data_IF_954390921338
#
_entry.id   IF_954390921338
#
_cell.length_a   1.000
_cell.length_b   1.000
_cell.length_c   1.000
_cell.angle_alpha   90.00
_cell.angle_beta   90.00
_cell.angle_gamma   90.00
#
_symmetry.space_group_name_H-M   'P 1'
#
loop_
_entity.id
_entity.type
_entity.pdbx_description
1 polymer ?
#
# COMPACT_ATOMS: atom_id res chain seq x y z
N UNK A 1 26.93 10.79 -44.69
CA UNK A 1 26.53 9.23 -45.27
C UNK A 1 27.90 8.89 -45.97
N UNK A 2 28.29 8.08 -44.96
CA UNK A 2 29.22 6.81 -45.27
C UNK A 2 30.18 6.11 -43.84
N UNK A 3 29.68 4.65 -43.84
CA UNK A 3 29.97 3.97 -42.75
C UNK A 3 29.53 3.72 -41.43
N UNK A 4 28.17 2.74 -42.12
CA UNK A 4 26.90 2.14 -40.99
C UNK A 4 27.63 0.45 -41.84
N UNK A 5 28.90 -0.19 -42.09
CA UNK A 5 29.23 -1.20 -42.25
C UNK A 5 30.28 -1.48 -41.01
N UNK A 6 29.72 -3.08 -40.41
CA UNK A 6 30.44 -3.66 -39.70
C UNK A 6 30.13 -3.31 -37.94
N UNK A 7 28.95 -2.83 -37.55
CA UNK A 7 28.47 -3.12 -36.06
C UNK A 7 27.87 -4.91 -35.88
N UNK A 8 27.97 -5.36 -35.37
CA UNK A 8 27.00 -6.55 -35.21
C UNK A 8 25.73 -6.39 -34.94
N UNK A 9 24.94 -6.93 -35.47
CA UNK A 9 23.14 -6.69 -35.33
C UNK A 9 22.91 -6.40 -33.59
N UNK A 10 23.46 -7.18 -33.08
CA UNK A 10 23.19 -7.04 -31.45
C UNK A 10 23.51 -5.61 -30.90
N UNK A 11 24.43 -4.75 -31.80
CA UNK A 11 25.04 -3.51 -30.87
C UNK A 11 23.82 -2.29 -31.39
N UNK A 12 23.41 -2.35 -32.40
CA UNK A 12 23.00 -1.34 -33.81
C UNK A 12 21.99 -0.61 -32.37
N UNK A 13 21.49 -1.61 -31.44
CA UNK A 13 20.10 -0.89 -30.47
C UNK A 13 20.95 -0.11 -29.36
N UNK A 14 22.31 -0.08 -29.16
CA UNK A 14 23.10 0.61 -28.10
C UNK A 14 23.25 1.64 -28.69
N UNK A 15 23.67 1.73 -29.96
CA UNK A 15 23.89 3.19 -30.59
C UNK A 15 23.34 3.90 -30.93
N UNK A 16 22.18 3.52 -31.36
CA UNK A 16 21.11 4.24 -31.97
C UNK A 16 20.32 4.80 -30.72
N UNK A 17 20.56 4.47 -29.29
CA UNK A 17 19.91 4.83 -28.56
C UNK A 17 20.59 5.97 -27.90
N UNK A 18 22.17 6.36 -27.94
CA UNK A 18 22.80 7.27 -28.14
C UNK A 18 22.55 8.04 -29.25
N UNK A 19 22.14 7.94 -30.54
CA UNK A 19 21.69 8.57 -31.29
C UNK A 19 20.49 9.59 -30.78
N UNK A 20 19.04 8.79 -30.53
CA UNK A 20 18.20 9.14 -29.94
C UNK A 20 18.21 10.28 -28.65
N UNK A 21 19.05 9.60 -27.58
CA UNK A 21 19.30 11.26 -26.79
C UNK A 21 19.92 12.36 -27.24
N UNK A 22 21.03 12.42 -28.25
CA UNK A 22 21.56 13.63 -28.92
C UNK A 22 20.24 14.36 -29.85
N UNK A 23 19.58 13.73 -30.09
CA UNK A 23 17.95 14.17 -31.17
C UNK A 23 17.83 14.89 -29.76
N UNK A 24 17.07 14.75 -28.66
CA UNK A 24 16.68 15.11 -27.56
C UNK A 24 17.11 15.80 -26.56
N UNK A 25 18.44 16.73 -27.04
CA UNK A 25 19.16 17.73 -26.67
C UNK A 25 19.98 17.45 -25.33
N UNK A 26 20.42 15.92 -24.71
CA UNK A 26 21.66 15.15 -24.40
C UNK A 26 22.66 15.49 -25.03
N UNK A 27 23.33 16.15 -24.17
CA UNK A 27 24.53 16.51 -24.61
C UNK A 27 25.46 14.82 -24.61
N UNK A 28 25.87 13.82 -25.49
CA UNK A 28 26.08 12.88 -25.40
C UNK A 28 27.86 12.67 -25.84
N UNK A 29 29.02 12.70 -26.03
CA UNK A 29 30.02 12.96 -26.44
C UNK A 29 30.32 11.21 -27.20
N UNK A 30 31.12 11.42 -28.60
CA UNK A 30 31.17 10.10 -29.86
C UNK A 30 32.12 8.54 -28.64
N UNK A 31 32.56 9.31 -27.52
CA UNK A 31 33.41 8.72 -26.47
C UNK A 31 32.43 7.95 -25.89
N UNK A 32 31.16 8.82 -25.02
CA UNK A 32 30.66 8.02 -23.99
C UNK A 32 29.83 7.08 -24.28
N UNK A 33 29.05 7.10 -25.79
CA UNK A 33 28.39 6.03 -26.56
C UNK A 33 29.25 5.16 -26.60
N UNK A 34 30.41 4.93 -27.04
CA UNK A 34 31.36 3.49 -27.22
C UNK A 34 31.61 3.25 -25.38
N UNK A 35 32.09 4.21 -24.52
CA UNK A 35 31.87 3.47 -23.63
C UNK A 35 30.85 2.92 -22.68
N UNK A 36 29.63 3.35 -23.46
CA UNK A 36 28.31 2.80 -23.09
C UNK A 36 28.19 1.61 -23.66
N UNK A 37 28.22 1.14 -24.99
CA UNK A 37 28.70 -0.35 -25.20
C UNK A 37 29.80 -1.40 -24.85
N UNK A 38 30.61 -0.68 -24.31
CA UNK A 38 31.73 -1.82 -23.68
C UNK A 38 31.67 -1.98 -22.18
N UNK A 39 30.42 -0.86 -21.83
CA UNK A 39 29.79 -1.38 -20.47
C UNK A 39 28.60 -2.59 -20.47
N UNK A 40 27.96 -2.44 -21.71
CA UNK A 40 27.17 -3.30 -21.82
C UNK A 40 27.87 -4.89 -21.68
N UNK A 41 28.91 -5.16 -22.66
CA UNK A 41 29.76 -5.95 -22.71
C UNK A 41 30.28 -6.45 -21.35
N UNK A 42 30.65 -6.09 -20.25
CA UNK A 42 30.99 -5.91 -19.50
C UNK A 42 30.64 -6.67 -18.34
N UNK A 43 29.22 -6.01 -18.01
CA UNK A 43 27.81 -6.14 -17.09
C UNK A 43 27.45 -7.46 -17.87
N UNK A 44 26.89 -7.86 -18.94
CA UNK A 44 26.22 -9.00 -19.70
C UNK A 44 24.64 -8.87 -19.89
N UNK A 45 24.45 -8.70 -20.57
CA UNK A 45 22.80 -8.14 -21.02
C UNK A 45 22.12 -9.14 -20.60
N UNK A 46 22.23 -10.02 -19.32
CA UNK A 46 21.34 -10.59 -18.83
C UNK A 46 19.99 -10.43 -18.46
N UNK A 47 19.84 -9.00 -18.04
CA UNK A 47 18.21 -8.04 -18.05
C UNK A 47 18.61 -6.66 -18.35
N UNK A 48 17.52 -6.37 -18.88
CA UNK A 48 17.56 -4.80 -19.29
C UNK A 48 17.70 -3.84 -18.08
N UNK A 49 17.62 -4.30 -16.92
CA UNK A 49 17.83 -3.40 -15.89
C UNK A 49 19.84 -3.20 -15.93
N UNK A 50 20.58 -4.31 -16.35
CA UNK A 50 21.95 -3.88 -16.33
C UNK A 50 22.90 -3.29 -17.71
N UNK A 51 21.37 -3.45 -18.88
CA UNK A 51 21.40 -2.27 -19.67
C UNK A 51 21.68 -0.59 -19.31
N UNK A 52 20.68 -0.69 -18.23
CA UNK A 52 19.78 0.82 -17.94
C UNK A 52 21.13 0.88 -16.99
N UNK A 53 21.41 0.36 -16.21
CA UNK A 53 22.35 1.05 -15.31
C UNK A 53 24.07 0.81 -15.95
N UNK A 54 24.46 0.51 -17.06
CA UNK A 54 25.58 0.77 -18.09
C UNK A 54 25.08 2.10 -18.95
N UNK A 55 24.03 2.43 -18.96
CA UNK A 55 23.87 3.40 -19.73
C UNK A 55 23.40 4.46 -18.67
N UNK A 56 22.99 4.58 -17.59
CA UNK A 56 23.41 5.30 -16.56
C UNK A 56 24.63 6.03 -16.18
N UNK A 57 25.07 4.54 -15.53
CA UNK A 57 27.04 5.21 -15.54
C UNK A 57 27.58 5.44 -16.18
N UNK A 58 27.43 5.82 -18.24
CA UNK A 58 28.52 5.80 -18.51
C UNK A 58 27.98 7.33 -19.32
N UNK A 59 26.56 7.54 -19.53
CA UNK A 59 25.96 8.67 -20.31
C UNK A 59 26.04 9.80 -19.73
N UNK A 60 25.60 9.41 -17.99
CA UNK A 60 25.79 10.39 -16.37
C UNK A 60 24.61 11.53 -17.32
N UNK A 61 23.53 10.96 -17.33
CA UNK A 61 22.04 12.41 -17.06
C UNK A 61 22.60 13.26 -16.04
N UNK A 62 22.17 14.43 -16.13
CA UNK A 62 22.34 15.64 -15.34
C UNK A 62 20.98 15.29 -14.10
N UNK A 63 20.99 15.49 -13.26
CA UNK A 63 20.10 15.06 -12.04
C UNK A 63 18.52 15.92 -12.49
N UNK A 64 18.92 16.40 -13.60
CA UNK A 64 17.36 17.76 -13.31
C UNK A 64 16.87 16.57 -14.82
N UNK A 65 17.49 16.32 -15.62
CA UNK A 65 17.32 15.25 -17.17
C UNK A 65 17.00 13.68 -16.76
N UNK A 66 17.27 13.35 -15.58
CA UNK A 66 17.00 12.42 -15.32
C UNK A 66 16.13 11.27 -15.69
N UNK A 67 14.60 12.06 -15.08
CA UNK A 67 13.21 11.62 -15.74
C UNK A 67 13.35 11.38 -17.34
N UNK A 68 13.76 12.77 -18.06
CA UNK A 68 13.70 12.66 -19.13
C UNK A 68 14.22 11.42 -19.72
N UNK A 69 15.85 11.04 -19.39
CA UNK A 69 16.37 10.17 -19.98
C UNK A 69 15.53 8.44 -19.68
N UNK A 70 14.77 8.51 -18.45
CA UNK A 70 14.40 7.02 -18.39
C UNK A 70 13.34 6.68 -18.91
N UNK A 71 12.08 8.23 -19.59
CA UNK A 71 11.35 8.25 -20.03
C UNK A 71 11.76 7.75 -21.56
N UNK A 72 12.57 8.53 -22.09
CA UNK A 72 13.45 7.93 -23.43
C UNK A 72 14.29 6.77 -23.32
N UNK A 73 14.70 6.06 -22.26
CA UNK A 73 15.20 4.64 -21.99
C UNK A 73 13.99 3.73 -22.59
N UNK A 74 13.42 3.96 -21.83
CA UNK A 74 11.89 3.04 -21.49
C UNK A 74 10.98 3.29 -22.94
N UNK A 75 10.99 3.78 -23.57
CA UNK A 75 10.56 4.27 -25.07
C UNK A 75 11.08 3.53 -26.31
N UNK A 76 12.59 3.47 -25.72
CA UNK A 76 13.29 3.28 -26.81
C UNK A 76 13.76 1.43 -26.85
N UNK A 77 13.79 0.85 -25.79
CA UNK A 77 14.15 -0.29 -25.21
C UNK A 77 13.11 -1.41 -24.91
N UNK A 78 12.00 -0.97 -24.11
CA UNK A 78 10.30 -1.26 -24.30
C UNK A 78 9.40 -1.59 -25.46
N UNK A 79 9.75 -0.18 -26.19
CA UNK A 79 8.95 -0.75 -27.82
C UNK A 79 7.55 0.40 -26.95
N UNK A 80 7.57 0.99 -26.37
CA UNK A 80 6.47 1.63 -25.77
C UNK A 80 5.86 3.09 -26.40
N UNK A 81 5.13 3.29 -27.17
CA UNK A 81 4.43 4.38 -27.64
C UNK A 81 2.60 4.56 -27.08
N UNK A 82 2.75 5.26 -25.60
CA UNK A 82 2.19 5.68 -25.16
C UNK A 82 2.43 6.34 -24.14
N UNK A 83 1.98 7.87 -23.92
CA UNK A 83 2.43 8.50 -22.62
C UNK A 83 1.88 7.85 -21.18
N UNK A 84 2.35 6.96 -20.36
CA UNK A 84 1.72 6.74 -19.30
C UNK A 84 2.42 7.29 -18.73
N UNK A 85 2.07 8.27 -17.45
CA UNK A 85 2.94 9.26 -16.79
C UNK A 85 2.92 8.07 -15.47
N UNK A 86 4.22 7.96 -15.37
CA UNK A 86 4.72 7.33 -14.17
C UNK A 86 3.92 7.88 -12.83
N UNK A 87 2.96 6.70 -12.49
CA UNK A 87 2.81 6.40 -11.31
C UNK A 87 3.23 5.34 -10.56
N UNK A 88 4.08 5.33 -9.84
CA UNK A 88 4.73 4.41 -8.25
C UNK A 88 4.70 2.76 -8.98
N UNK A 89 5.12 2.22 -9.27
CA UNK A 89 4.92 0.76 -9.71
C UNK A 89 4.35 -0.06 -8.61
N UNK A 90 2.75 -0.36 -8.85
CA UNK A 90 1.88 -1.22 -8.48
C UNK A 90 2.72 -2.69 -8.65
N UNK A 91 3.17 -3.32 -7.77
CA UNK A 91 3.65 -4.22 -7.44
C UNK A 91 2.63 -5.57 -7.41
N UNK A 92 1.95 -6.19 -8.22
CA UNK A 92 1.31 -7.41 -8.62
C UNK A 92 2.01 -8.63 -7.66
N UNK A 93 1.78 -8.96 -6.69
CA UNK A 93 2.23 -10.32 -6.38
C UNK A 93 1.51 -11.92 -6.28
N UNK A 94 1.24 -12.35 -7.54
CA UNK A 94 1.16 -13.17 -8.54
C UNK A 94 1.17 -14.65 -7.12
N UNK A 95 0.44 -15.09 -6.87
CA UNK A 95 0.36 -16.45 -6.09
C UNK A 95 0.66 -17.42 -6.96
N UNK A 96 1.88 -18.12 -6.69
CA UNK A 96 1.97 -19.49 -7.65
C UNK A 96 1.31 -20.64 -6.65
N UNK A 97 0.35 -21.60 -7.63
CA UNK A 97 -0.21 -22.53 -7.16
C UNK A 97 0.65 -23.68 -6.96
N UNK A 98 1.39 -24.48 -6.30
CA UNK A 98 2.17 -25.33 -6.24
C UNK A 98 1.44 -26.51 -5.36
N UNK A 99 0.67 -27.25 -5.84
CA UNK A 99 0.21 -28.43 -4.93
C UNK A 99 -0.02 -29.53 -5.73
N UNK A 100 0.35 -30.23 -6.36
CA UNK A 100 0.50 -31.90 -6.42
C UNK A 100 -1.58 -31.80 -7.50
N UNK A 101 -1.75 -32.25 -8.64
CA UNK A 101 -3.18 -32.91 -9.23
C UNK A 101 -3.48 -34.29 -8.15
N UNK A 102 -4.83 -34.12 -7.85
CA UNK A 102 -5.72 -34.70 -7.73
C UNK A 102 -6.88 -34.24 -8.44
N UNK A 103 -7.05 -35.54 -9.56
CA UNK A 103 -8.45 -35.28 -10.37
C UNK A 103 -9.80 -35.52 -9.40
N UNK A 104 -10.42 -34.28 -9.45
CA UNK A 104 -12.25 -34.55 -8.41
C UNK A 104 -13.21 -34.31 -9.60
N UNK A 105 -13.74 -34.96 -10.53
CA UNK A 105 -14.60 -35.02 -11.95
C UNK A 105 -15.91 -33.59 -11.22
N UNK A 106 -15.77 -32.75 -12.15
CA UNK A 106 -17.14 -31.80 -12.39
C UNK A 106 -17.99 -32.75 -12.96
N UNK A 107 -19.27 -32.68 -12.48
CA UNK A 107 -20.57 -32.95 -12.99
C UNK A 107 -21.01 -31.47 -13.27
N UNK A 108 -22.00 -31.69 -14.83
CA UNK A 108 -22.69 -30.50 -14.60
C UNK A 108 -23.47 -29.36 -13.88
N UNK A 109 -22.93 -28.43 -13.91
CA UNK A 109 -24.04 -27.46 -13.30
C UNK A 109 -25.46 -27.52 -13.41
N UNK A 110 -26.40 -26.88 -12.33
CA UNK A 110 -27.72 -26.46 -12.71
C UNK A 110 -27.40 -25.15 -13.21
N UNK A 111 -28.07 -24.60 -14.21
CA UNK A 111 -28.34 -23.41 -14.59
C UNK A 111 -29.80 -23.15 -13.39
N UNK A 112 -29.38 -22.04 -12.11
CA UNK A 112 -30.41 -21.25 -11.82
C UNK A 112 -30.35 -20.02 -12.13
N UNK A 113 -31.74 -19.47 -12.61
CA UNK A 113 -32.08 -18.37 -12.96
C UNK A 113 -31.44 -16.87 -12.45
N UNK A 114 -30.36 -16.77 -12.25
CA UNK A 114 -29.99 -15.34 -11.66
C UNK A 114 -29.49 -14.19 -12.91
N UNK A 115 -29.73 -14.24 -14.04
CA UNK A 115 -29.30 -12.99 -15.11
C UNK A 115 -29.92 -11.47 -14.60
N UNK A 116 -31.07 -11.63 -14.08
CA UNK A 116 -32.12 -10.16 -14.48
C UNK A 116 -31.49 -9.63 -13.12
N UNK A 117 -31.21 -10.14 -11.51
CA UNK A 117 -30.26 -9.22 -10.66
C UNK A 117 -29.07 -8.31 -10.69
N UNK A 118 -28.36 -9.58 -11.75
CA UNK A 118 -27.01 -9.17 -11.64
C UNK A 118 -26.80 -7.75 -12.54
N UNK A 119 -27.60 -7.82 -13.52
CA UNK A 119 -27.85 -6.15 -14.66
C UNK A 119 -28.23 -5.64 -14.24
N UNK A 120 -29.26 -5.41 -12.81
CA UNK A 120 -29.59 -4.26 -12.26
C UNK A 120 -28.42 -4.05 -11.35
N UNK A 121 -27.83 -4.70 -10.36
CA UNK A 121 -26.35 -4.73 -9.45
C UNK A 121 -25.47 -3.80 -10.43
N UNK A 122 -25.10 -4.55 -11.67
CA UNK A 122 -24.15 -3.64 -12.45
C UNK A 122 -24.36 -2.65 -13.08
N UNK A 123 -25.29 -1.94 -13.42
CA UNK A 123 -26.31 -0.70 -13.79
C UNK A 123 -26.11 -0.11 -11.92
N UNK A 124 -26.37 -0.11 -10.96
CA UNK A 124 -26.24 0.29 -9.99
C UNK A 124 -24.77 0.51 -9.22
N UNK A 125 -24.23 -0.23 -9.52
CA UNK A 125 -22.72 -0.37 -9.00
C UNK A 125 -21.98 0.97 -10.13
N UNK A 126 -22.55 1.17 -11.37
CA UNK A 126 -21.99 2.51 -12.12
C UNK A 126 -22.26 3.80 -12.37
N UNK A 127 -23.29 3.96 -10.99
CA UNK A 127 -24.46 5.31 -10.89
C UNK A 127 -24.50 5.92 -9.93
N UNK A 128 -23.97 5.87 -8.89
CA UNK A 128 -24.08 6.46 -7.13
C UNK A 128 -22.66 7.32 -6.73
N UNK A 129 -22.20 7.58 -7.58
CA UNK A 129 -21.35 8.77 -6.85
C UNK A 129 -21.50 10.30 -7.18
N UNK A 130 -22.27 9.86 -6.03
CA UNK A 130 -22.79 11.61 -6.07
C UNK A 130 -22.43 12.27 -4.96
N UNK A 131 -21.60 13.07 -4.88
CA UNK A 131 -21.34 14.47 -4.03
C UNK A 131 -21.76 14.27 -2.55
N UNK A 132 -19.79 14.46 -1.49
CA UNK A 132 -19.89 15.17 -0.67
C UNK A 132 -20.91 15.27 0.90
N UNK A 133 -21.53 14.22 0.94
CA UNK A 133 -22.77 14.20 2.44
C UNK A 133 -22.06 13.37 3.39
N UNK A 134 -21.16 12.56 3.35
CA UNK A 134 -20.46 11.80 4.43
C UNK A 134 -19.62 11.89 5.33
N UNK A 135 -19.36 13.30 5.39
CA UNK A 135 -18.12 13.70 6.50
C UNK A 135 -16.90 13.38 6.43
N UNK A 136 -16.43 12.76 5.39
CA UNK A 136 -15.43 12.39 5.26
C UNK A 136 -14.10 13.51 5.09
N UNK A 137 -14.60 14.67 4.51
CA UNK A 137 -13.32 15.49 5.24
C UNK A 137 -13.16 16.00 6.29
N UNK A 138 -14.12 16.41 7.26
CA UNK A 138 -13.75 16.33 8.46
C UNK A 138 -12.94 15.05 9.48
N UNK A 139 -13.25 14.00 8.75
CA UNK A 139 -12.40 12.94 8.81
C UNK A 139 -11.06 12.63 8.75
N UNK A 140 -10.81 12.70 7.71
CA UNK A 140 -9.11 13.40 7.13
C UNK A 140 -8.47 14.37 7.66
N UNK A 141 -9.25 15.63 7.94
CA UNK A 141 -8.29 17.00 8.69
C UNK A 141 -8.36 16.21 9.88
N UNK A 142 -9.01 15.46 11.01
CA UNK A 142 -9.04 15.00 12.35
C UNK A 142 -7.80 13.73 12.57
N UNK A 143 -7.69 13.00 11.19
CA UNK A 143 -6.99 11.75 11.18
C UNK A 143 -5.65 11.56 11.67
N UNK A 144 -4.53 13.34 11.05
CA UNK A 144 -3.56 12.95 11.45
C UNK A 144 -3.10 13.30 13.33
N UNK A 145 -4.25 13.44 13.87
CA UNK A 145 -4.20 13.82 15.34
C UNK A 145 -4.63 13.00 16.11
N UNK A 146 -5.60 12.34 15.53
CA UNK A 146 -6.07 11.13 16.49
C UNK A 146 -5.39 9.70 16.20
N UNK A 147 -4.61 9.67 14.95
CA UNK A 147 -3.86 8.11 15.44
C UNK A 147 -2.82 8.39 16.49
N UNK A 148 -2.73 7.10 16.93
CA UNK A 148 -1.80 6.59 17.96
C UNK A 148 -0.29 7.20 18.09
N UNK A 149 0.27 7.92 18.63
CA UNK A 149 1.25 8.43 18.57
C UNK A 149 2.69 7.79 19.06
N UNK A 150 3.84 7.58 18.76
CA UNK A 150 5.33 6.97 19.23
C UNK A 150 5.92 7.66 19.24
N UNK A 151 6.80 7.26 19.87
CA UNK A 151 7.91 7.77 20.63
C UNK A 151 8.92 7.71 19.60
N UNK A 152 9.95 8.76 18.61
CA UNK A 152 10.87 8.44 17.56
C UNK A 152 12.17 8.23 18.47
N UNK A 153 13.19 8.04 17.75
CA UNK A 153 13.99 7.85 17.91
C UNK A 153 15.46 9.34 17.69
N UNK A 154 14.67 9.89 17.09
CA UNK A 154 15.15 10.83 16.62
C UNK A 154 14.80 12.21 18.03
N UNK A 155 15.85 13.13 18.08
CA UNK A 155 15.60 14.09 19.34
C UNK A 155 15.54 15.52 18.67
N UNK A 156 14.40 16.17 19.05
CA UNK A 156 14.00 17.76 18.90
C UNK A 156 14.62 18.59 20.16
N UNK A 157 14.63 19.51 20.00
CA UNK A 157 15.17 21.44 21.12
C UNK A 157 13.56 21.10 21.93
N UNK A 158 13.73 20.88 22.80
CA UNK A 158 12.36 21.78 23.52
C UNK A 158 12.83 22.89 24.56
N UNK A 159 12.02 23.40 25.17
CA UNK A 159 11.58 24.54 25.79
C UNK A 159 11.63 24.53 27.39
N UNK A 160 11.25 23.20 27.35
CA UNK A 160 10.90 22.30 29.11
C UNK A 160 10.67 21.51 28.66
N UNK A 161 10.68 20.50 30.23
CA UNK A 161 10.18 18.90 29.99
C UNK A 161 10.53 17.84 29.36
N UNK A 162 12.18 17.98 28.88
CA UNK A 162 13.56 16.93 27.98
C UNK A 162 14.40 17.15 29.09
N UNK A 163 15.08 16.03 28.44
CA UNK A 163 16.68 15.78 28.97
C UNK A 163 17.64 16.39 28.58
N UNK A 164 18.96 16.94 29.65
CA UNK A 164 19.68 17.95 29.19
C UNK A 164 20.32 17.35 27.73
N UNK A 165 20.85 18.06 27.37
CA UNK A 165 22.05 17.82 25.82
C UNK A 165 22.97 18.26 26.29
N UNK A 166 23.91 17.55 26.96
CA UNK A 166 25.30 17.93 27.35
C UNK A 166 26.19 18.47 26.98
N UNK A 167 25.94 17.20 25.13
CA UNK A 167 27.19 18.20 24.27
C UNK A 167 26.99 19.39 24.07
N UNK A 168 25.80 19.57 23.84
CA UNK A 168 25.72 21.26 23.12
C UNK A 168 25.68 22.11 24.73
N UNK A 169 24.96 21.73 25.73
CA UNK A 169 25.19 22.91 26.54
C UNK A 169 26.42 23.05 27.27
N UNK A 170 27.81 22.11 27.34
CA UNK A 170 28.94 22.29 27.32
C UNK A 170 29.58 23.41 26.41
N UNK A 171 29.21 22.74 25.08
CA UNK A 171 30.02 23.86 23.74
C UNK A 171 29.41 24.98 23.93
N UNK A 172 28.20 25.44 24.42
CA UNK A 172 27.51 26.66 24.46
C UNK A 172 28.37 27.28 25.45
N UNK A 173 28.42 26.85 27.10
CA UNK A 173 29.02 27.40 28.10
C UNK A 173 31.04 27.73 27.40
N UNK A 174 30.81 26.90 27.11
CA UNK A 174 32.71 27.57 26.23
C UNK A 174 32.68 28.63 25.59
N UNK A 175 31.63 28.60 24.64
CA UNK A 175 31.53 29.61 24.13
C UNK A 175 30.71 31.31 24.57
N UNK A 176 30.74 30.95 25.47
CA UNK A 176 29.66 32.03 26.72
C UNK A 176 31.04 32.20 27.29
N UNK A 177 32.40 32.56 27.75
CA UNK A 177 32.98 32.26 28.49
C UNK A 177 32.77 31.69 29.80
N UNK A 178 32.23 30.67 30.27
CA UNK A 178 31.85 30.22 31.49
C UNK A 178 30.26 30.77 32.08
N UNK A 179 30.11 31.75 30.99
CA UNK A 179 28.95 31.91 31.45
C UNK A 179 27.45 30.94 30.99
N UNK A 180 26.04 30.63 31.80
CA UNK A 180 25.60 29.24 31.93
C UNK A 180 24.12 29.90 31.38
N UNK A 181 24.25 30.07 29.65
CA UNK A 181 22.72 30.03 28.82
C UNK A 181 22.10 29.15 29.69
N UNK A 182 20.71 29.22 29.73
CA UNK A 182 19.66 28.47 30.32
C UNK A 182 20.03 26.98 29.33
N UNK A 183 20.26 25.78 30.41
CA UNK A 183 20.58 24.21 29.71
C UNK A 183 19.68 24.09 28.39
N UNK A 184 20.46 23.41 27.46
CA UNK A 184 19.73 23.18 26.30
C UNK A 184 19.12 21.75 26.40
N UNK A 185 17.61 21.74 26.20
CA UNK A 185 16.73 20.39 26.61
C UNK A 185 16.71 19.92 25.70
N UNK A 186 16.38 18.57 25.22
CA UNK A 186 16.06 17.59 24.19
C UNK A 186 14.80 16.75 24.95
N UNK A 187 14.41 16.36 24.04
CA UNK A 187 13.15 15.30 23.68
C UNK A 187 13.17 14.07 22.59
N UNK A 188 12.51 12.77 22.79
CA UNK A 188 12.10 11.97 21.49
C UNK A 188 10.93 12.60 20.91
N UNK A 189 10.94 12.88 19.80
CA UNK A 189 9.98 13.60 18.94
C UNK A 189 8.92 12.60 19.35
N UNK A 190 7.59 13.13 19.27
CA UNK A 190 6.48 12.23 18.75
C UNK A 190 5.88 11.82 17.87
N UNK A 191 5.31 11.04 16.78
CA UNK A 191 5.46 10.82 15.71
C UNK A 191 4.00 10.13 15.18
N UNK A 192 3.09 9.93 14.93
CA UNK A 192 1.93 9.14 14.69
C UNK A 192 2.74 8.25 14.07
N UNK A 193 1.60 6.54 14.37
CA UNK A 193 1.82 5.69 13.64
C UNK A 193 1.36 5.42 12.86
N UNK A 194 1.85 4.64 11.60
CA UNK A 194 1.26 4.09 10.53
C UNK A 194 -0.03 3.61 10.54
N UNK A 195 -0.74 4.01 9.68
CA UNK A 195 -2.47 3.67 9.60
C UNK A 195 -2.14 2.60 8.31
N UNK A 196 -2.91 1.00 8.78
CA UNK A 196 -3.01 0.24 7.61
C UNK A 196 -4.15 -0.16 7.19
N UNK A 197 -4.96 -0.36 5.80
CA UNK A 197 -6.29 -0.58 5.66
C UNK A 197 -6.24 -1.70 4.79
N UNK A 198 -6.65 -2.94 5.54
CA UNK A 198 -6.61 -4.20 4.59
C UNK A 198 -8.00 -4.06 3.96
N UNK A 199 -8.60 -3.70 2.88
CA UNK A 199 -10.18 -4.12 2.03
C UNK A 199 -10.75 -5.35 1.85
N UNK A 200 -11.19 -5.89 1.94
CA UNK A 200 -12.04 -7.15 1.72
C UNK A 200 -12.93 -6.53 0.15
N UNK A 201 -12.53 -7.05 -1.02
CA UNK A 201 -13.86 -7.22 -2.57
C UNK A 201 -14.03 -7.75 -2.83
N UNK A 202 -14.37 -9.10 -1.93
CA UNK A 202 -15.35 -10.29 -2.32
C UNK A 202 -16.62 -9.56 -2.80
N UNK A 203 -17.29 -10.87 -3.38
CA UNK A 203 -18.77 -10.70 -3.90
C UNK A 203 -20.14 -10.36 -2.64
N UNK A 204 -19.40 -10.93 -1.22
CA UNK A 204 -20.24 -10.25 -0.17
C UNK A 204 -19.79 -8.93 -0.01
N UNK A 205 -18.74 -8.71 -0.43
CA UNK A 205 -18.75 -6.92 0.30
C UNK A 205 -19.11 -5.91 -0.65
N UNK A 206 -19.51 -6.56 -2.28
CA UNK A 206 -19.54 -5.29 -2.65
C UNK A 206 -20.58 -4.03 -2.48
N UNK A 207 -21.42 -3.88 -1.63
CA UNK A 207 -22.25 -3.10 -1.31
C UNK A 207 -21.60 -2.14 -0.08
N UNK A 208 -20.36 -2.18 0.33
CA UNK A 208 -19.72 -1.80 1.31
C UNK A 208 -18.55 -1.48 0.80
N UNK A 209 -18.02 -2.31 -0.39
CA UNK A 209 -16.56 -1.91 -0.92
C UNK A 209 -16.30 -0.65 -1.08
N UNK A 210 -17.36 -0.23 -2.16
CA UNK A 210 -17.05 1.46 -2.55
C UNK A 210 -17.15 2.20 -1.39
N UNK A 211 -17.87 2.20 -0.48
CA UNK A 211 -17.64 3.12 0.90
C UNK A 211 -16.62 3.09 1.79
N UNK A 212 -15.85 1.94 1.76
CA UNK A 212 -14.76 1.28 2.25
C UNK A 212 -13.60 2.41 1.67
N UNK A 213 -13.85 2.37 -0.25
CA UNK A 213 -12.40 3.06 -0.62
C UNK A 213 -12.71 4.41 -0.63
N UNK A 214 -13.99 5.11 -0.57
CA UNK A 214 -14.00 6.12 -0.45
C UNK A 214 -13.42 6.90 1.61
N UNK A 215 -13.77 6.39 1.71
CA UNK A 215 -12.98 6.25 3.42
C UNK A 215 -11.93 5.79 3.19
N UNK A 216 -10.70 5.38 2.85
CA UNK A 216 -9.58 5.12 2.50
C UNK A 216 -8.79 6.49 1.68
N UNK A 217 -9.78 6.80 0.72
CA UNK A 217 -9.00 8.00 -0.02
C UNK A 217 -9.04 8.98 0.87
N UNK A 218 -9.97 9.29 1.89
CA UNK A 218 -10.34 10.13 3.10
C UNK A 218 -9.10 9.74 3.88
N UNK A 219 -8.85 8.94 4.29
CA UNK A 219 -7.58 8.39 4.76
C UNK A 219 -6.24 8.90 4.69
N UNK A 220 -6.21 7.83 3.13
CA UNK A 220 -4.70 8.54 2.45
C UNK A 220 -4.24 10.21 2.69
N UNK A 221 -5.77 10.84 2.06
CA UNK A 221 -5.37 12.13 1.88
C UNK A 221 -5.23 13.14 3.72
N UNK A 222 -5.99 12.37 4.74
CA UNK A 222 -5.63 12.72 5.85
C UNK A 222 -4.39 12.22 6.58
N UNK A 223 -4.03 11.58 6.20
CA UNK A 223 -2.59 11.15 7.09
C UNK A 223 -1.63 10.35 5.95
N UNK A 224 -0.14 10.65 5.91
CA UNK A 224 0.59 10.85 5.80
C UNK A 224 1.18 9.53 5.75
N UNK A 225 1.01 8.76 6.67
CA UNK A 225 1.58 7.67 6.76
C UNK A 225 0.28 6.06 6.60
N UNK A 226 -0.55 6.61 5.98
CA UNK A 226 -1.72 5.61 6.11
C UNK A 226 -1.13 4.70 4.40
N UNK A 227 -1.48 3.16 4.55
CA UNK A 227 -1.52 2.64 3.35
C UNK A 227 -2.61 1.58 3.77
N UNK A 228 -2.98 0.99 2.25
CA UNK A 228 -4.07 0.99 2.00
C UNK A 228 -3.82 -0.22 0.86
N UNK A 229 -4.27 -1.39 1.62
CA UNK A 229 -4.66 -2.77 0.35
C UNK A 229 -6.35 -3.23 0.11
N UNK A 230 -5.78 -3.29 -0.80
CA UNK A 230 -7.06 -4.39 -1.20
C UNK A 230 -6.77 -6.44 -1.22
N UNK A 231 -8.03 -7.14 -1.00
CA UNK A 231 -7.49 -8.15 -0.96
C UNK A 231 -9.03 -9.12 -1.00
N UNK A 232 -8.55 -9.64 -2.20
CA UNK A 232 -9.83 -10.99 -2.72
C UNK A 232 -9.32 -12.60 -3.36
N UNK A 233 -9.20 -12.51 -4.37
CA UNK A 233 -8.17 -13.85 -5.03
C UNK A 233 -6.71 -13.25 -4.88
N UNK A 234 -6.60 -11.88 -5.11
CA UNK A 234 -5.15 -11.64 -4.99
C UNK A 234 -5.06 -10.14 -3.90
N UNK A 235 -3.69 -9.78 -3.66
CA UNK A 235 -3.23 -8.57 -2.90
C UNK A 235 -2.74 -7.73 -3.51
N UNK A 236 -3.30 -6.23 -3.55
CA UNK A 236 -3.31 -4.80 -3.83
C UNK A 236 -2.70 -4.03 -3.34
N UNK A 237 -2.26 -3.23 -3.72
CA UNK A 237 -1.52 -1.94 -2.86
C UNK A 237 -2.18 -1.08 -4.27
N UNK A 238 -3.49 -0.35 -3.19
CA UNK A 238 -3.86 0.97 -4.21
C UNK A 238 -3.68 2.43 -3.22
N UNK A 239 -2.94 2.39 -2.65
CA UNK A 239 -1.70 3.49 -1.76
C UNK A 239 -1.60 4.50 -2.79
N UNK A 240 -0.60 4.24 -3.70
CA UNK A 240 -0.77 5.04 -5.06
C UNK A 240 -1.61 5.81 -5.66
N UNK A 241 -2.75 5.33 -6.36
CA UNK A 241 -3.83 5.72 -6.48
C UNK A 241 -4.58 6.40 -5.62
N UNK A 242 -5.15 6.39 -4.24
CA UNK A 242 -5.55 6.62 -3.62
C UNK A 242 -5.00 8.37 -3.00
N UNK A 243 -3.60 8.47 -3.54
CA UNK A 243 -2.96 9.48 -3.38
C UNK A 243 -3.42 10.98 -3.95
N UNK A 244 -3.83 10.54 -5.64
CA UNK A 244 -4.48 11.53 -6.40
C UNK A 244 -5.64 12.20 -5.12
N UNK A 245 -5.74 13.97 -5.48
CA UNK A 245 -6.72 14.63 -4.89
C UNK A 245 -7.93 14.58 -5.12
N UNK A 246 -8.25 14.51 -6.54
CA UNK A 246 -9.65 14.23 -6.46
C UNK A 246 -9.87 12.88 -6.89
N UNK A 247 -11.12 13.20 -6.21
CA UNK A 247 -11.80 11.67 -5.58
C UNK A 247 -11.95 10.62 -6.56
N UNK A 248 -12.62 11.52 -7.60
CA UNK A 248 -13.62 10.38 -8.82
C UNK A 248 -12.05 10.01 -9.60
N UNK A 249 -11.30 10.55 -9.94
CA UNK A 249 -10.20 10.15 -10.38
C UNK A 249 -9.35 9.06 -9.35
N UNK A 250 -9.25 8.78 -7.98
CA UNK A 250 -8.65 8.43 -8.08
C UNK A 250 -9.29 7.21 -7.22
N UNK A 251 -10.39 7.16 -7.17
CA UNK A 251 -11.72 5.64 -7.38
C UNK A 251 -12.00 5.13 -8.61
N UNK A 252 -11.78 5.88 -9.82
CA UNK A 252 -11.10 4.98 -11.14
C UNK A 252 -10.32 4.25 -11.15
N UNK A 253 -9.03 5.34 -10.70
CA UNK A 253 -7.85 4.55 -10.70
C UNK A 253 -7.69 3.28 -9.72
N UNK A 254 -7.89 3.04 -8.61
CA UNK A 254 -7.95 2.48 -7.87
C UNK A 254 -9.12 0.98 -8.07
N UNK A 255 -10.35 1.36 -8.78
CA UNK A 255 -10.98 0.34 -9.51
C UNK A 255 -10.70 -0.43 -10.32
N UNK A 256 -9.63 0.45 -11.71
CA UNK A 256 -8.74 0.02 -12.38
C UNK A 256 -7.72 -0.99 -11.63
N UNK A 257 -7.34 -0.82 -10.63
CA UNK A 257 -6.31 -1.74 -10.21
C UNK A 257 -7.22 -3.28 -9.47
N UNK A 258 -7.85 -2.91 -9.53
CA UNK A 258 -8.64 -4.33 -8.75
C UNK A 258 -10.01 -4.54 -10.03
N UNK A 259 -8.63 -5.95 -10.41
CA UNK A 259 -9.59 -6.60 -11.40
C UNK A 259 -10.42 -7.62 -11.10
N UNK A 260 -10.28 -8.24 -10.00
CA UNK A 260 -11.23 -9.40 -9.33
C UNK A 260 -12.36 -9.27 -8.53
N UNK A 261 -13.51 -8.54 -8.52
CA UNK A 261 -14.36 -7.50 -7.98
C UNK A 261 -15.15 -9.00 -7.43
N UNK A 262 -15.23 -10.19 -8.41
CA UNK A 262 -16.25 -11.56 -8.50
C UNK A 262 -15.18 -12.81 -7.74
N UNK A 263 -14.33 -12.77 -7.39
CA UNK A 263 -13.63 -13.87 -6.93
C UNK A 263 -14.00 -14.15 -5.47
N UNK A 264 -13.79 -15.72 -5.02
CA UNK A 264 -14.01 -15.40 -3.45
C UNK A 264 -12.92 -15.50 -2.38
N UNK A 265 -13.43 -15.48 -1.89
CA UNK A 265 -12.44 -14.91 -0.42
C UNK A 265 -11.76 -15.72 0.00
N UNK A 266 -9.88 -15.84 -0.18
CA UNK A 266 -9.30 -16.43 0.79
C UNK A 266 -8.24 -15.27 1.63
N UNK A 267 -8.90 -15.27 3.07
CA UNK A 267 -8.04 -14.08 3.68
C UNK A 267 -7.40 -15.16 4.01
N UNK A 268 -6.91 -15.78 4.49
CA UNK A 268 -5.65 -16.51 5.34
C UNK A 268 -4.90 -16.28 4.19
N UNK A 269 -4.54 -17.57 3.50
CA UNK A 269 -3.75 -17.37 2.53
C UNK A 269 -3.53 -16.09 1.99
N UNK A 270 -4.01 -15.02 1.55
CA UNK A 270 -3.55 -14.08 0.96
C UNK A 270 -3.17 -12.65 2.23
N UNK A 271 -3.21 -12.77 3.60
CA UNK A 271 -2.77 -12.27 4.60
C UNK A 271 -1.63 -13.06 4.93
N UNK A 272 -1.22 -14.33 4.97
CA UNK A 272 0.17 -15.09 4.94
C UNK A 272 1.20 -14.20 3.49
N UNK A 273 0.31 -14.16 2.50
CA UNK A 273 1.10 -13.42 1.46
C UNK A 273 1.72 -12.07 1.60
N UNK A 274 0.43 -11.31 1.96
CA UNK A 274 1.43 -9.55 2.30
C UNK A 274 2.28 -9.82 3.53
N UNK A 275 2.59 -11.58 4.60
CA UNK A 275 3.13 -11.29 5.42
C UNK A 275 4.68 -11.57 5.33
N UNK A 276 4.68 -12.73 3.88
CA UNK A 276 5.55 -13.17 3.60
C UNK A 276 6.61 -12.41 2.80
N UNK A 277 6.06 -10.80 2.16
CA UNK A 277 6.97 -10.03 1.40
C UNK A 277 7.48 -8.79 2.46
N UNK A 278 9.12 -9.15 2.99
CA UNK A 278 9.28 -8.22 3.85
C UNK A 278 8.72 -6.47 3.55
N UNK A 279 8.99 -6.10 2.58
CA UNK A 279 8.30 -4.46 2.35
C UNK A 279 6.80 -4.51 2.85
N UNK A 280 5.96 -5.51 2.23
CA UNK A 280 4.54 -5.33 2.80
C UNK A 280 4.13 -5.59 4.75
N UNK A 281 5.34 -5.79 4.85
CA UNK A 281 5.17 -6.57 6.25
C UNK A 281 5.42 -5.77 7.19
N UNK A 282 6.54 -4.74 6.63
CA UNK A 282 7.02 -3.37 7.31
C UNK A 282 5.94 -2.48 7.56
N UNK A 283 4.49 -2.25 6.57
CA UNK A 283 3.93 -1.41 7.08
C UNK A 283 3.26 -2.08 8.26
N UNK A 284 2.36 -3.32 8.62
CA UNK A 284 1.71 -3.79 9.64
C UNK A 284 2.89 -3.35 10.94
N UNK A 285 4.66 -3.42 11.04
CA UNK A 285 5.07 -3.18 11.91
C UNK A 285 5.14 -1.67 12.83
N UNK A 286 4.20 -2.49 14.47
CA UNK A 286 3.94 -0.81 15.18
C UNK A 286 3.15 -0.02 14.74
N UNK A 287 1.97 0.22 13.35
CA UNK A 287 0.47 -0.22 12.89
C UNK A 287 -0.67 0.04 13.45
N UNK A 288 -1.89 0.55 13.30
CA UNK A 288 -2.91 0.61 13.81
C UNK A 288 -3.47 0.13 12.44
N UNK A 289 -3.41 -1.42 12.50
CA UNK A 289 -4.05 -1.87 11.56
C UNK A 289 -6.20 -2.31 11.33
N UNK A 290 -6.30 -1.78 10.65
CA UNK A 290 -8.16 -2.21 10.50
C UNK A 290 -8.28 -3.37 9.07
N UNK A 291 -8.89 -3.85 9.60
CA UNK A 291 -9.74 -5.13 8.69
C UNK A 291 -10.80 -4.80 8.44
N UNK A 292 -11.04 -4.72 6.89
CA UNK A 292 -12.84 -4.04 6.37
C UNK A 292 -13.48 -5.09 6.00
N UNK A 293 -13.94 -6.41 6.69
CA UNK A 293 -14.39 -8.16 5.61
C UNK A 293 -15.18 -8.03 6.82
N UNK A 294 -15.93 -8.94 6.11
CA UNK A 294 -17.10 -10.16 7.20
C UNK A 294 -16.47 -11.13 7.28
N UNK A 295 -15.67 -11.55 7.48
CA UNK A 295 -14.12 -12.30 7.89
C UNK A 295 -14.95 -13.97 7.98
N UNK A 296 -15.76 -13.65 6.63
CA UNK A 296 -16.66 -15.48 6.58
C UNK A 296 -15.61 -15.85 5.45
N UNK A 297 -14.52 -16.95 6.57
CA UNK A 297 -13.67 -18.59 5.30
C UNK A 297 -14.33 -19.30 5.56
N UNK A 298 -14.44 -20.17 4.29
CA UNK A 298 -15.68 -21.74 4.39
C UNK A 298 -14.57 -22.58 4.30
N UNK A 299 -14.42 -23.43 5.50
CA UNK A 299 -13.28 -24.65 5.48
C UNK A 299 -12.38 -24.82 6.45
N UNK A 300 -11.15 -24.85 6.13
CA UNK A 300 -9.95 -24.79 7.52
C UNK A 300 -9.14 -22.87 7.63
N UNK A 301 -9.35 -23.11 8.93
CA UNK A 301 -9.14 -21.85 9.06
C UNK A 301 -8.27 -21.55 9.89
N UNK A 302 -7.55 -22.62 9.87
CA UNK A 302 -5.70 -22.80 10.14
C UNK A 302 -4.81 -21.32 10.00
N UNK A 303 -4.44 -21.31 8.19
CA UNK A 303 -3.94 -20.01 7.53
C UNK A 303 -4.30 -18.77 8.18
N UNK A 304 -5.80 -18.93 8.24
CA UNK A 304 -6.40 -17.32 8.78
C UNK A 304 -5.72 -17.22 10.28
N UNK A 305 -5.76 -18.44 11.14
CA UNK A 305 -5.46 -18.09 12.58
C UNK A 305 -3.97 -17.77 12.62
N UNK A 306 -3.14 -18.16 11.93
CA UNK A 306 -1.76 -18.40 11.66
C UNK A 306 -1.56 -16.79 11.28
N UNK A 307 -1.95 -15.99 10.17
CA UNK A 307 -1.90 -15.08 9.75
C UNK A 307 -2.22 -13.87 10.62
N UNK A 308 -3.44 -13.58 11.46
CA UNK A 308 -3.79 -13.08 12.58
C UNK A 308 -3.09 -12.99 13.67
N UNK A 309 -2.50 -14.11 14.00
CA UNK A 309 -1.91 -13.65 15.37
C UNK A 309 -0.49 -13.00 15.10
N UNK A 310 0.35 -13.59 13.30
CA UNK A 310 1.18 -12.95 13.44
C UNK A 310 1.16 -11.12 12.85
N UNK A 311 0.13 -11.35 12.54
CA UNK A 311 -0.43 -9.48 12.38
C UNK A 311 -0.33 -8.72 13.74
N UNK A 312 -0.81 -9.48 14.36
CA UNK A 312 -1.15 -9.03 15.92
C UNK A 312 0.30 -9.28 16.80
N UNK A 313 1.01 -10.05 16.46
CA UNK A 313 2.00 -9.50 16.93
C UNK A 313 3.08 -8.84 16.65
N UNK A 314 2.81 -8.09 15.47
CA UNK A 314 3.86 -7.08 14.66
C UNK A 314 2.69 -4.83 14.63
N UNK A 315 1.69 -5.32 14.73
CA UNK A 315 0.64 -4.34 14.37
C UNK A 315 0.47 -4.13 16.28
N UNK A 316 0.35 -2.46 16.09
CA UNK A 316 0.16 -1.74 17.76
C UNK A 316 -1.32 -2.28 18.29
N UNK A 317 -2.24 -2.49 17.01
CA UNK A 317 -3.45 -2.39 17.27
C UNK A 317 -4.24 -2.89 16.10
N UNK A 318 -4.96 -4.36 16.55
CA UNK A 318 -5.83 -5.00 14.89
C UNK A 318 -7.08 -4.86 15.35
N UNK A 319 -7.69 -4.23 14.41
CA UNK A 319 -9.48 -4.19 14.82
C UNK A 319 -9.84 -4.40 13.41
N UNK A 320 -11.03 -5.88 13.57
CA UNK A 320 -11.60 -6.47 12.47
C UNK A 320 -13.06 -5.43 12.45
N UNK A 321 -13.36 -4.68 11.12
CA UNK A 321 -14.46 -4.13 11.43
C UNK A 321 -15.29 -5.09 9.94
N UNK A 322 -16.32 -5.52 10.68
CA UNK A 322 -17.39 -5.99 9.62
C UNK A 322 -18.96 -5.68 9.55
N UNK A 323 -19.33 -5.27 8.18
CA UNK A 323 -20.49 -4.98 8.49
C UNK A 323 -21.51 -5.99 9.22
N UNK A 324 -21.79 -7.04 9.41
CA UNK A 324 -22.43 -8.05 10.08
C UNK A 324 -22.60 -7.64 11.51
N UNK A 325 -21.47 -6.55 12.21
CA UNK A 325 -21.80 -6.36 13.45
C UNK A 325 -22.31 -5.34 13.60
N UNK A 326 -22.80 -4.42 12.40
CA UNK A 326 -24.02 -3.47 12.67
C UNK A 326 -25.84 -4.33 13.26
N UNK A 327 -25.65 -5.32 12.97
CA UNK A 327 -26.75 -6.13 13.04
C UNK A 327 -26.82 -6.56 14.54
N UNK A 328 -27.79 -6.53 15.45
CA UNK A 328 -27.79 -6.61 16.90
C UNK A 328 -27.98 -8.18 17.51
N UNK A 329 -28.57 -8.47 16.48
CA UNK A 329 -28.15 -9.86 16.79
C UNK A 329 -27.03 -11.01 15.90
N UNK A 330 -26.30 -10.17 15.39
CA UNK A 330 -24.80 -10.52 14.93
C UNK A 330 -24.21 -11.33 16.23
N UNK A 331 -23.36 -12.41 15.88
CA UNK A 331 -22.91 -13.05 17.22
C UNK A 331 -21.85 -13.60 16.29
N UNK A 332 -20.06 -13.53 16.82
CA UNK A 332 -18.92 -14.77 16.47
C UNK A 332 -19.49 -15.73 16.28
N UNK A 333 -20.10 -16.14 15.73
CA UNK A 333 -20.54 -17.87 15.91
C UNK A 333 -19.33 -18.82 15.59
N UNK A 334 -18.85 -18.51 13.66
CA UNK A 334 -18.30 -18.94 13.23
C UNK A 334 -17.26 -19.60 14.03
N UNK A 335 -16.82 -21.05 13.13
CA UNK A 335 -15.45 -21.60 13.68
C UNK A 335 -13.69 -20.03 13.49
N UNK A 336 -14.17 -19.93 12.29
CA UNK A 336 -12.75 -18.81 11.85
C UNK A 336 -12.83 -17.68 12.61
N UNK A 337 -13.91 -16.79 13.11
CA UNK A 337 -14.09 -15.78 13.84
C UNK A 337 -14.13 -16.33 15.22
N UNK A 338 -14.27 -17.28 15.94
CA UNK A 338 -14.48 -17.60 17.01
C UNK A 338 -12.85 -18.31 17.43
N UNK A 339 -11.97 -18.41 16.27
CA UNK A 339 -10.52 -18.71 16.50
C UNK A 339 -9.77 -17.51 16.47
N UNK A 340 -9.74 -16.19 15.99
CA UNK A 340 -9.67 -14.86 15.96
C UNK A 340 -9.98 -13.80 16.73
N UNK A 341 -11.06 -14.34 17.31
CA UNK A 341 -11.23 -12.99 18.31
C UNK A 341 -10.42 -13.04 19.30
N UNK A 342 -9.72 -14.33 20.07
CA UNK A 342 -8.72 -14.02 21.57
C UNK A 342 -7.50 -12.85 20.55
N UNK A 343 -7.28 -12.74 19.18
CA UNK A 343 -6.20 -12.13 18.86
C UNK A 343 -6.60 -11.37 18.36
N UNK A 344 -7.77 -10.71 18.40
CA UNK A 344 -7.98 -9.02 17.78
C UNK A 344 -7.90 -8.21 18.81
N UNK A 345 -7.80 -6.99 19.14
CA UNK A 345 -7.52 -5.79 19.85
C UNK A 345 -9.44 -5.34 19.39
N UNK A 346 -9.40 -5.43 18.64
CA UNK A 346 -11.36 -4.92 18.64
C UNK A 346 -12.49 -5.83 17.47
N UNK A 347 -13.04 -6.11 17.76
CA UNK A 347 -14.58 -6.29 16.48
C UNK A 347 -15.33 -5.45 16.97
N UNK A 348 -15.49 -4.40 15.54
CA UNK A 348 -16.42 -3.06 15.36
C UNK A 348 -17.64 -3.48 14.55
N UNK A 349 -18.38 -2.62 14.37
CA UNK A 349 -19.40 -1.99 13.63
C UNK A 349 -18.92 -1.28 11.94
N UNK A 350 -18.73 -2.33 11.00
CA UNK A 350 -18.29 -1.71 9.51
C UNK A 350 -19.39 -0.84 9.04
N UNK A 351 -21.01 -1.24 9.11
CA UNK A 351 -21.76 -1.01 8.36
C UNK A 351 -21.91 0.14 7.71
N UNK A 352 -21.16 1.03 8.56
CA UNK A 352 -21.90 2.70 8.42
C UNK A 352 -20.39 3.33 8.01
N UNK A 353 -20.26 3.89 7.05
CA UNK A 353 -18.89 5.17 6.98
C UNK A 353 -18.52 5.84 7.86
N UNK A 354 -19.36 6.63 9.07
CA UNK A 354 -19.60 7.03 9.53
C UNK A 354 -19.03 6.18 11.19
N UNK A 355 -19.46 5.07 11.47
CA UNK A 355 -19.47 3.95 12.55
C UNK A 355 -17.98 4.04 12.23
N UNK A 356 -17.33 3.54 10.66
CA UNK A 356 -15.33 3.06 11.04
C UNK A 356 -15.15 4.57 11.17
N UNK A 357 -15.46 5.87 10.85
CA UNK A 357 -14.63 7.03 10.89
C UNK A 357 -14.41 7.18 12.16
N UNK A 358 -15.35 7.34 13.07
CA UNK A 358 -15.33 7.15 14.65
C UNK A 358 -14.27 5.87 15.41
N UNK A 359 -14.89 5.20 15.10
CA UNK A 359 -13.71 3.88 15.28
C UNK A 359 -12.35 4.41 15.12
N UNK A 360 -11.68 4.88 14.00
CA UNK A 360 -10.26 5.52 13.48
C UNK A 360 -10.14 6.47 14.09
N UNK A 361 -10.40 7.37 13.95
CA UNK A 361 -10.46 8.58 15.12
C UNK A 361 -10.09 8.11 16.63
N UNK A 362 -10.95 6.89 16.88
CA UNK A 362 -10.79 6.37 18.39
C UNK A 362 -9.54 5.79 18.80
N UNK A 363 -8.75 5.08 17.37
CA UNK A 363 -7.59 3.94 17.87
C UNK A 363 -6.48 4.44 18.34
N UNK A 364 -6.42 5.87 18.94
CA UNK A 364 -5.21 6.35 20.06
C UNK A 364 -6.07 5.99 21.50
N UNK A 365 -7.36 5.58 21.74
CA UNK A 365 -7.26 5.40 22.90
C UNK A 365 -7.22 3.87 23.18
N UNK A 366 -7.21 3.49 24.42
CA UNK A 366 -7.00 2.35 24.76
C UNK A 366 -9.05 2.10 24.89
N UNK A 367 -8.77 0.63 24.48
CA UNK A 367 -10.33 -0.07 24.31
C UNK A 367 -10.32 -1.25 24.37
N UNK A 368 -11.29 -2.08 25.51
CA UNK A 368 -11.33 -3.23 25.55
C UNK A 368 -11.34 -4.44 24.55
N UNK A 369 -10.86 -5.09 24.72
CA UNK A 369 -10.55 -6.82 24.28
C UNK A 369 -11.61 -7.33 23.73
N UNK A 370 -11.42 -7.09 22.56
CA UNK A 370 -12.54 -7.90 21.25
C UNK A 370 -13.62 -9.15 22.33
N UNK A 371 -12.72 -10.00 22.93
CA UNK A 371 -13.52 -10.52 23.61
C UNK A 371 -13.84 -10.69 24.59
N UNK A 372 -13.38 -9.52 25.30
CA UNK A 372 -14.50 -9.35 26.68
C UNK A 372 -16.08 -8.61 26.39
N UNK A 373 -15.96 -7.81 25.40
CA UNK A 373 -17.21 -7.03 24.55
C UNK A 373 -18.19 -8.69 23.89
N UNK A 374 -17.42 -9.23 22.94
CA UNK A 374 -18.39 -10.37 22.68
C UNK A 374 -18.67 -11.88 23.49
N UNK A 375 -17.75 -11.85 24.31
CA UNK A 375 -17.72 -13.29 25.23
C UNK A 375 -19.05 -12.77 26.61
N UNK A 376 -19.65 -11.58 26.55
CA UNK A 376 -21.26 -11.35 27.43
C UNK A 376 -22.18 -11.63 27.19
N UNK A 377 -21.96 -11.99 25.46
CA UNK A 377 -22.77 -11.91 24.49
C UNK A 377 -23.60 -13.66 24.05
N UNK A 378 -22.48 -14.55 24.56
CA UNK A 378 -22.37 -15.88 23.93
C UNK A 378 -22.94 -16.86 25.18
#
# INVERSE_FOLDING_TARGET
>A
MRRAENLPRAAAPFLGFAMLLRHHAFAIAPEQATSFMQAVTLLGPRSMNDIREAALATLAPSPDHREEFETHFRSYFYGDANPSIEGEEDDETRIKEDRGAREEEHGPAREEKGGELSSALEQLSNRDFQRDGDGLGAFGRKLASALPARRSFRTIRTRSRGTLDLRRSLSEIVSADGDIPSPLLRRRQLVPRKLLLLIDVSGSMKLHTANYVKLAHAAVQGANRAEVFTFGTRLTRITSALRIRDRDQALARAAALVDDWDGGTRMGPTLLAFLSVPRFSAFARGAAVVILSDALERGDHSDLETAIRRLSARAFRLSLATPLAGDPRFHPATAALRAILPLLDDLVDGSSVKSLSDVILSLARPAPAAETIWKRVA
#
